data_IF_599543481046
#
_entry.id   IF_599543481046
#
_cell.length_a   1.000
_cell.length_b   1.000
_cell.length_c   1.000
_cell.angle_alpha   90.00
_cell.angle_beta   90.00
_cell.angle_gamma   90.00
#
_symmetry.space_group_name_H-M   'P 1'
#
loop_
_entity.id
_entity.type
_entity.pdbx_description
1 polymer ?
#
# COMPACT_ATOMS: atom_id res chain seq x y z
N UNK A 1 0.65 -4.22 15.01
CA UNK A 1 1.26 -3.46 14.27
C UNK A 1 3.02 -4.04 13.42
N UNK A 2 3.67 -3.24 14.71
CA UNK A 2 4.99 -3.03 14.99
C UNK A 2 5.77 -4.68 15.22
N UNK A 3 4.45 -5.52 15.18
CA UNK A 3 5.27 -6.87 15.85
C UNK A 3 5.32 -7.81 14.68
N UNK A 4 4.32 -7.91 14.22
CA UNK A 4 3.75 -8.16 12.83
C UNK A 4 5.27 -7.72 11.68
N UNK A 5 5.41 -6.42 11.74
CA UNK A 5 6.05 -5.63 10.68
C UNK A 5 7.46 -6.35 10.68
N UNK A 6 8.42 -6.79 12.24
CA UNK A 6 9.77 -6.79 12.86
C UNK A 6 9.75 -8.28 12.58
N UNK A 7 9.00 -9.22 13.48
CA UNK A 7 9.24 -10.30 13.79
C UNK A 7 8.65 -11.44 12.66
N UNK A 8 7.68 -11.20 12.09
CA UNK A 8 7.37 -11.61 10.78
C UNK A 8 7.94 -11.14 9.37
N UNK A 9 7.14 -10.08 8.43
CA UNK A 9 7.50 -9.44 7.52
C UNK A 9 9.02 -9.02 7.24
N UNK A 10 9.32 -8.49 7.80
CA UNK A 10 10.87 -8.38 7.87
C UNK A 10 11.83 -9.27 7.93
N UNK A 11 11.54 -10.47 8.99
CA UNK A 11 11.90 -11.69 9.03
C UNK A 11 12.18 -12.54 7.95
N UNK A 12 11.37 -12.75 7.37
CA UNK A 12 10.79 -13.73 6.10
C UNK A 12 11.58 -12.83 4.89
N UNK A 13 11.35 -11.37 4.62
CA UNK A 13 11.71 -10.84 3.33
C UNK A 13 13.11 -10.26 3.49
N UNK A 14 13.38 -10.08 4.65
CA UNK A 14 15.41 -9.39 4.82
C UNK A 14 15.37 -7.84 3.63
N UNK A 15 16.48 -8.03 3.10
CA UNK A 15 16.35 -7.25 2.03
C UNK A 15 15.46 -7.08 1.08
N UNK A 16 14.62 -7.92 0.79
CA UNK A 16 13.48 -7.99 -0.61
C UNK A 16 12.56 -7.18 0.20
N UNK A 17 11.89 -6.70 1.42
CA UNK A 17 10.99 -5.72 1.73
C UNK A 17 11.67 -4.18 2.27
N UNK A 18 10.68 -3.09 1.75
CA UNK A 18 10.67 -1.75 1.86
C UNK A 18 9.36 -1.61 2.48
N UNK A 19 9.36 -0.71 3.73
CA UNK A 19 8.22 -0.42 4.38
C UNK A 19 8.21 1.05 3.56
N UNK A 20 7.26 1.51 2.51
CA UNK A 20 7.19 3.07 1.93
C UNK A 20 5.97 3.85 2.88
N UNK A 21 5.16 2.64 3.51
CA UNK A 21 4.21 4.37 4.31
C UNK A 21 3.85 3.25 5.42
N UNK A 22 3.42 3.99 6.43
CA UNK A 22 2.45 3.69 7.59
C UNK A 22 1.43 5.28 7.91
N UNK A 23 0.31 4.47 8.10
CA UNK A 23 -0.97 5.24 9.19
C UNK A 23 -1.26 4.32 10.74
N UNK A 24 -2.16 4.72 10.59
CA UNK A 24 -2.84 4.86 12.20
C UNK A 24 -2.79 3.34 12.05
N UNK A 25 -3.66 2.89 10.84
CA UNK A 25 -4.12 1.12 10.82
C UNK A 25 -3.84 0.64 9.66
N UNK A 26 -2.74 1.46 8.86
CA UNK A 26 -2.45 0.19 7.49
C UNK A 26 -1.13 0.60 7.17
N UNK A 27 -0.36 -0.45 6.37
CA UNK A 27 0.78 -0.41 5.94
C UNK A 27 0.97 -0.98 4.79
N UNK A 28 1.87 0.23 4.43
CA UNK A 28 1.59 -0.15 2.91
C UNK A 28 3.67 -0.69 2.55
N UNK A 29 3.56 -1.86 1.89
CA UNK A 29 4.65 -2.56 1.69
C UNK A 29 5.06 -2.75 -0.03
N UNK A 30 6.91 -2.58 -0.11
CA UNK A 30 6.96 -2.82 -1.55
C UNK A 30 7.57 -4.17 -1.19
N UNK A 31 7.29 -4.97 -1.51
CA UNK A 31 7.61 -6.37 -1.66
C UNK A 31 8.40 -7.18 -3.01
N UNK A 32 9.93 -7.36 -3.22
CA UNK A 32 10.62 -7.81 -4.33
C UNK A 32 10.56 -9.41 -3.81
N UNK A 33 9.26 -9.94 -4.39
CA UNK A 33 9.25 -11.51 -4.63
C UNK A 33 8.49 -11.40 -6.34
N UNK A 34 8.72 -13.05 -6.43
CA UNK A 34 8.00 -13.43 -7.83
C UNK A 34 6.18 -13.52 -7.89
N UNK A 35 6.23 -14.02 -6.37
CA UNK A 35 4.69 -14.14 -6.33
C UNK A 35 4.61 -13.93 -4.59
N UNK A 36 4.09 -13.03 -4.11
CA UNK A 36 3.55 -12.54 -2.94
C UNK A 36 2.57 -14.07 -2.34
N UNK A 37 1.62 -14.05 -2.92
CA UNK A 37 0.08 -15.06 -2.50
C UNK A 37 1.24 -16.41 -2.13
N UNK A 38 2.08 -16.37 -2.88
CA UNK A 38 2.85 -17.96 -3.30
C UNK A 38 3.78 -18.13 -1.44
N UNK A 39 4.54 -17.09 -1.26
CA UNK A 39 4.96 -16.76 -0.16
C UNK A 39 4.04 -17.00 1.18
N UNK A 40 2.98 -16.07 0.89
CA UNK A 40 2.15 -16.43 2.02
C UNK A 40 1.24 -17.77 2.25
N UNK A 41 0.83 -18.27 1.24
CA UNK A 41 0.74 -19.84 0.77
C UNK A 41 1.85 -20.78 1.77
N UNK A 42 2.78 -20.38 1.29
CA UNK A 42 4.24 -21.88 1.84
C UNK A 42 4.10 -21.38 3.37
N UNK A 43 4.02 -20.02 3.99
CA UNK A 43 4.40 -19.77 5.03
C UNK A 43 3.26 -18.98 6.13
N UNK A 44 3.03 -19.77 6.99
CA UNK A 44 1.65 -19.87 7.22
C UNK A 44 1.79 -18.63 8.66
N UNK A 45 3.05 -18.85 9.11
CA UNK A 45 2.90 -17.28 10.00
C UNK A 45 3.03 -15.43 9.18
N UNK A 46 2.93 -15.79 7.72
CA UNK A 46 2.35 -14.50 6.93
C UNK A 46 0.73 -14.47 6.86
N UNK A 47 0.17 -15.79 6.48
CA UNK A 47 -1.11 -15.64 6.32
C UNK A 47 -1.91 -15.60 7.52
N UNK A 48 -0.55 -16.02 9.16
CA UNK A 48 -1.79 -16.29 10.72
C UNK A 48 -2.14 -14.19 10.62
N UNK A 49 -1.91 -13.33 10.40
CA UNK A 49 -2.34 -12.35 10.72
C UNK A 49 -2.84 -11.34 9.41
N UNK A 50 -3.62 -12.06 8.28
CA UNK A 50 -4.41 -11.30 7.42
C UNK A 50 -5.32 -12.16 7.24
N UNK A 51 -6.21 -10.96 6.86
CA UNK A 51 -7.88 -11.66 6.09
C UNK A 51 -7.78 -11.17 5.11
N UNK A 52 -7.71 -12.55 4.35
CA UNK A 52 -8.08 -12.86 2.84
C UNK A 52 -9.08 -12.82 2.32
N UNK A 53 -10.23 -12.74 3.14
CA UNK A 53 -12.01 -13.39 2.62
C UNK A 53 -12.04 -12.45 1.33
N UNK A 54 -11.36 -11.26 1.43
CA UNK A 54 -11.74 -10.38 0.08
C UNK A 54 -10.88 -11.10 -1.61
N UNK A 55 -10.25 -12.32 -1.00
CA UNK A 55 -9.88 -13.07 -2.32
C UNK A 55 -10.79 -13.71 -2.76
N UNK A 56 -10.87 -13.86 -4.73
CA UNK A 56 -11.47 -15.07 -5.45
C UNK A 56 -11.64 -16.24 -4.41
N UNK A 57 -12.65 -16.77 -4.41
CA UNK A 57 -12.96 -18.20 -3.62
C UNK A 57 -12.30 -19.33 -4.40
N UNK A 58 -11.52 -19.42 -5.21
CA UNK A 58 -10.66 -20.06 -5.99
C UNK A 58 -9.30 -19.75 -5.74
N UNK A 59 -9.12 -18.83 -5.02
CA UNK A 59 -7.47 -18.33 -4.81
C UNK A 59 -7.05 -19.31 -3.64
N UNK A 60 -5.78 -19.64 -3.67
CA UNK A 60 -4.91 -20.53 -2.72
C UNK A 60 -5.14 -20.29 -1.27
N UNK A 61 -5.18 -18.58 -1.06
CA UNK A 61 -4.68 -18.13 0.19
C UNK A 61 -6.25 -17.87 0.65
N UNK A 62 -7.63 -17.98 -0.10
CA UNK A 62 -8.69 -17.86 0.35
C UNK A 62 -9.34 -18.13 1.70
N UNK A 63 -9.36 -17.22 2.63
CA UNK A 63 -9.88 -17.91 3.88
C UNK A 63 -11.04 -17.25 4.83
N UNK A 64 -12.25 -17.66 4.74
CA UNK A 64 -13.09 -16.74 5.99
C UNK A 64 -13.04 -16.69 7.12
N UNK A 65 -12.24 -17.80 8.05
CA UNK A 65 -11.78 -17.65 9.34
C UNK A 65 -11.40 -16.25 9.79
N UNK A 66 -10.92 -15.29 9.56
CA UNK A 66 -10.52 -14.17 9.46
C UNK A 66 -11.07 -13.14 9.49
N UNK A 67 -12.42 -13.22 8.51
CA UNK A 67 -13.27 -12.34 8.15
C UNK A 67 -13.59 -11.25 8.98
N UNK A 68 -13.15 -9.78 8.82
CA UNK A 68 -13.80 -8.65 9.64
C UNK A 68 -13.16 -9.12 10.85
N UNK A 69 -12.20 -9.71 11.42
CA UNK A 69 -11.83 -9.69 12.81
C UNK A 69 -10.73 -9.00 13.17
N UNK A 70 -11.23 -7.94 14.47
CA UNK A 70 -9.97 -6.79 14.71
C UNK A 70 -8.52 -7.74 14.92
N UNK A 71 -7.76 -6.57 14.72
CA UNK A 71 -6.53 -6.74 15.01
C UNK A 71 -6.01 -8.29 13.67
N UNK A 72 -6.29 -8.16 12.39
CA UNK A 72 -6.33 -8.75 11.09
C UNK A 72 -6.03 -7.62 10.49
N UNK A 73 -5.02 -7.77 9.56
CA UNK A 73 -4.72 -6.57 8.42
C UNK A 73 -5.21 -6.98 7.15
N UNK A 74 -6.33 -6.83 6.88
CA UNK A 74 -7.28 -6.72 5.47
C UNK A 74 -6.35 -6.64 3.93
N UNK A 75 -6.06 -7.18 3.05
CA UNK A 75 -5.52 -7.23 2.04
C UNK A 75 -6.29 -6.19 1.12
N UNK A 76 -5.85 -4.52 0.92
CA UNK A 76 -6.61 -3.77 0.33
C UNK A 76 -6.53 -3.96 -1.34
N UNK A 77 -5.40 -5.06 -1.65
CA UNK A 77 -5.26 -4.90 -3.09
C UNK A 77 -6.12 -6.00 -3.87
N UNK A 78 -6.31 -7.55 -3.40
CA UNK A 78 -6.86 -8.21 -3.86
C UNK A 78 -6.30 -8.62 -4.73
N UNK A 79 -5.34 -9.18 -4.47
CA UNK A 79 -4.23 -10.11 -6.09
C UNK A 79 -3.82 -9.28 -6.85
N UNK A 80 -4.12 -8.10 -6.88
CA UNK A 80 -3.77 -7.45 -8.19
C UNK A 80 -1.97 -7.23 -8.11
N UNK A 81 -1.55 -6.83 -9.01
CA UNK A 81 -0.02 -7.13 -9.44
C UNK A 81 0.79 -5.65 -9.79
N UNK A 82 -0.10 -4.62 -10.72
CA UNK A 82 0.37 -3.42 -10.94
C UNK A 82 -0.24 -2.65 -9.91
N UNK A 83 1.20 -1.88 -9.46
CA UNK A 83 1.27 -0.67 -8.55
C UNK A 83 1.72 0.15 -8.86
N UNK A 84 1.35 1.24 -8.59
CA UNK A 84 2.14 3.26 -8.19
C UNK A 84 1.55 3.62 -6.64
N UNK A 85 2.95 3.59 -6.06
CA UNK A 85 2.38 4.49 -4.74
C UNK A 85 3.18 6.28 -4.94
N UNK A 86 2.78 6.87 -4.13
CA UNK A 86 3.46 8.32 -4.45
C UNK A 86 2.75 8.35 -2.69
N UNK A 87 4.01 8.83 -1.75
CA UNK A 87 3.67 9.54 -0.85
C UNK A 87 4.26 10.53 -0.42
N UNK A 88 3.39 11.95 -0.35
CA UNK A 88 4.28 13.19 -0.17
C UNK A 88 3.98 13.71 1.14
N UNK A 89 3.30 13.19 1.88
CA UNK A 89 3.26 13.91 3.26
C UNK A 89 2.02 12.37 4.67
N UNK A 90 2.26 12.41 5.15
CA UNK A 90 1.77 11.96 6.48
C UNK A 90 0.11 12.32 6.38
N UNK A 91 -0.76 11.59 5.88
CA UNK A 91 -1.68 11.59 5.24
C UNK A 91 -2.45 12.61 4.15
N UNK A 92 -1.42 12.21 3.20
CA UNK A 92 -1.42 12.22 1.80
C UNK A 92 -0.42 11.76 0.71
N UNK A 93 -1.15 11.07 0.44
CA UNK A 93 -0.58 9.55 -0.78
C UNK A 93 -1.67 9.48 -1.67
N UNK A 94 -1.31 9.06 -2.85
CA UNK A 94 -1.40 8.59 -4.27
C UNK A 94 -1.28 6.75 -3.91
N UNK A 95 -2.12 6.19 -4.79
CA UNK A 95 -2.08 4.70 -5.59
C UNK A 95 -2.75 4.14 -6.20
N UNK A 96 -1.95 4.08 -7.27
CA UNK A 96 -3.01 3.40 -8.52
C UNK A 96 -2.47 1.87 -8.22
N UNK A 97 -3.97 1.11 -8.51
CA UNK A 97 -3.70 -0.33 -8.71
C UNK A 97 -4.77 -0.76 -9.79
N UNK A 98 -3.73 -1.45 -11.14
CA UNK A 98 -4.45 -1.81 -11.99
C UNK A 98 -5.23 -0.30 -12.42
N UNK A 99 -4.73 0.67 -12.72
CA UNK A 99 -5.27 1.65 -12.87
C UNK A 99 -6.80 2.81 -12.62
N UNK A 100 -7.17 1.68 -11.23
CA UNK A 100 -7.62 2.30 -10.64
C UNK A 100 -6.92 3.63 -10.03
N UNK A 101 -6.93 4.55 -9.59
CA UNK A 101 -6.23 5.68 -8.78
C UNK A 101 -7.06 5.69 -7.19
N UNK A 102 -6.46 5.90 -6.42
CA UNK A 102 -7.15 6.24 -4.77
C UNK A 102 -6.21 7.46 -4.70
N UNK A 103 -6.52 8.03 -4.34
CA UNK A 103 -5.76 9.74 -4.06
C UNK A 103 -6.63 10.22 -2.36
N UNK A 104 -5.40 9.77 -1.69
CA UNK A 104 -6.11 10.21 0.22
C UNK A 104 -5.22 11.47 0.28
N UNK A 105 -5.96 12.69 0.26
CA UNK A 105 -5.09 14.08 1.42
C UNK A 105 -6.22 14.64 2.44
N UNK A 106 -5.32 14.61 3.29
CA UNK A 106 -6.16 14.98 4.71
C UNK A 106 -6.24 16.33 4.63
N UNK A 107 -7.74 17.16 5.21
CA UNK A 107 -7.68 18.49 4.94
C UNK A 107 -8.08 18.82 3.32
N UNK A 108 -8.37 18.17 2.30
CA UNK A 108 -9.15 18.80 1.02
C UNK A 108 -10.25 17.86 1.11
N UNK A 109 -10.85 19.08 1.01
CA UNK A 109 -12.64 18.28 0.31
C UNK A 109 -12.74 17.71 -0.77
N UNK A 110 -13.29 16.43 -0.09
CA UNK A 110 -13.38 15.44 -1.17
C UNK A 110 -14.21 15.52 -2.27
N UNK A 111 -15.06 16.39 -2.87
CA UNK A 111 -15.25 17.04 -4.02
C UNK A 111 -14.33 17.57 -5.08
N UNK A 112 -13.57 18.08 -4.55
CA UNK A 112 -11.45 18.16 -4.85
C UNK A 112 -11.15 17.50 -5.59
N UNK A 113 -11.08 16.18 -4.38
CA UNK A 113 -10.08 14.86 -4.40
C UNK A 113 -10.70 14.49 -5.76
N UNK A 114 -11.84 14.18 -5.98
CA UNK A 114 -12.49 13.32 -6.99
C UNK A 114 -12.51 13.91 -8.59
N UNK A 115 -12.12 15.23 -8.36
CA UNK A 115 -13.00 16.41 -9.46
C UNK A 115 -11.68 16.75 -10.30
N UNK A 116 -10.68 17.13 -9.71
CA UNK A 116 -9.58 18.00 -9.35
C UNK A 116 -7.99 17.93 -9.56
N UNK A 117 -7.77 16.23 -8.68
CA UNK A 117 -6.44 15.57 -8.29
C UNK A 117 -6.87 14.33 -8.99
N UNK A 118 -5.78 14.35 -9.67
CA UNK A 118 -5.14 13.06 -10.25
C UNK A 118 -3.57 12.57 -9.87
N UNK A 119 -3.34 11.25 -9.87
CA UNK A 119 -2.31 10.70 -9.98
C UNK A 119 -0.93 11.59 -10.14
N UNK A 120 -0.83 12.27 -11.48
CA UNK A 120 0.02 12.59 -12.30
C UNK A 120 0.16 14.50 -11.50
N UNK A 121 -0.98 14.72 -11.03
CA UNK A 121 -0.73 15.98 -10.01
C UNK A 121 0.62 15.66 -8.73
N UNK A 122 0.02 14.41 -8.40
CA UNK A 122 0.75 14.12 -7.39
C UNK A 122 2.37 13.70 -7.08
N UNK A 123 2.75 13.24 -8.91
CA UNK A 123 3.71 13.12 -9.52
C UNK A 123 4.60 14.36 -9.63
N UNK A 124 3.85 15.04 -9.83
CA UNK A 124 4.60 16.70 -10.45
C UNK A 124 4.89 17.16 -9.23
N UNK A 125 3.98 17.62 -8.22
CA UNK A 125 4.29 17.94 -6.83
C UNK A 125 5.86 17.29 -6.14
N UNK A 126 5.49 15.79 -6.56
CA UNK A 126 7.15 15.25 -5.97
C UNK A 126 8.35 15.39 -6.62
N UNK A 127 8.75 15.87 -7.84
CA UNK A 127 9.54 15.89 -8.50
C UNK A 127 9.49 17.14 -9.61
N UNK A 128 8.72 18.18 -8.86
CA UNK A 128 9.17 19.63 -8.92
C UNK A 128 10.28 20.05 -8.39
N UNK A 129 11.41 20.09 -9.07
CA UNK A 129 12.95 20.85 -8.84
C UNK A 129 12.42 22.39 -8.32
N UNK A 130 12.70 22.76 -7.09
CA UNK A 130 12.86 24.19 -7.09
C UNK A 130 14.33 25.02 -7.28
N UNK A 131 13.61 24.45 -9.14
CA UNK A 131 14.74 25.39 -9.76
C UNK A 131 14.56 26.40 -11.01
N UNK A 132 13.44 27.27 -9.65
CA UNK A 132 13.29 28.85 -9.91
C UNK A 132 14.14 29.98 -8.79
N UNK A 133 14.85 29.21 -8.93
CA UNK A 133 15.81 30.39 -7.89
C UNK A 133 17.07 30.59 -8.37
N UNK A 134 17.59 30.95 -9.72
CA UNK A 134 18.25 31.91 -9.86
C UNK A 134 17.93 32.69 -11.83
N UNK A 135 17.45 33.66 -11.59
CA UNK A 135 17.94 34.99 -12.07
C UNK A 135 17.09 36.29 -11.67
N UNK A 136 18.16 36.98 -11.01
CA UNK A 136 18.09 38.27 -10.20
C UNK A 136 18.94 38.79 -11.60
N UNK A 137 17.91 39.63 -12.68
CA UNK A 137 18.99 39.87 -13.70
C UNK A 137 17.89 41.59 -13.99
#
# INVERSE_FOLDING_TARGET
MYEYHYNVIKRHYGDNISLLYTDTDSLIYHVKTRDFYDDVAKNPNLLNRMDTSNLPPDHRCYTLTRMKLPGYFKDEITGRNNHRFIGLRAKSYAYDIEGVVNIRSKGVRGHVIRNHLTFDDHMRCLFTDDDDDDDDG
#
